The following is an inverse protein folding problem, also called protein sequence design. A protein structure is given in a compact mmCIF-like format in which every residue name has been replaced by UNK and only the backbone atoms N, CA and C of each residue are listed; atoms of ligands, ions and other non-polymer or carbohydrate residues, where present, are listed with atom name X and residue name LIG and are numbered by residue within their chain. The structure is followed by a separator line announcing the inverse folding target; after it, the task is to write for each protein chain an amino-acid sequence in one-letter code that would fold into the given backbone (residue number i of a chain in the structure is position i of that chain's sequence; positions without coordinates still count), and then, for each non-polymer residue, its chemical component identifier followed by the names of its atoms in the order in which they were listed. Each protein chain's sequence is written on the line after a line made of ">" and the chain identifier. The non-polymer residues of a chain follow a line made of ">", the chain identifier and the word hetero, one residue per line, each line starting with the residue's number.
data_IF_433620974392
#
_entry.id   IF_433620974392
#
_cell.length_a   1.000
_cell.length_b   1.000
_cell.length_c   1.000
_cell.angle_alpha   90.00
_cell.angle_beta   90.00
_cell.angle_gamma   90.00
#
_symmetry.space_group_name_H-M   'P 1'
#
loop_
_entity.id
_entity.type
_entity.pdbx_description
1 polymer ?
#
# COMPACT_ATOMS: atom_id res chain seq x y z
N UNK A 1 -3.26 -13.51 -28.31
CA UNK A 1 -2.07 -14.22 -28.62
C UNK A 1 -1.97 -15.51 -28.30
N UNK A 2 -1.84 -16.40 -28.67
CA UNK A 2 -1.98 -17.86 -28.03
C UNK A 2 -1.13 -18.22 -27.13
N UNK A 3 -0.77 -18.37 -25.63
CA UNK A 3 0.32 -18.54 -24.31
C UNK A 3 0.18 -19.68 -23.97
N UNK A 4 1.18 -20.96 -23.89
CA UNK A 4 1.21 -22.34 -23.26
C UNK A 4 1.75 -22.21 -21.59
N UNK A 5 1.06 -22.14 -20.48
CA UNK A 5 1.67 -22.16 -19.35
C UNK A 5 1.56 -23.47 -18.53
N UNK A 6 2.64 -23.70 -17.73
CA UNK A 6 2.46 -25.04 -16.95
C UNK A 6 1.65 -24.40 -15.84
N UNK A 7 0.77 -25.87 -15.42
CA UNK A 7 -0.49 -25.07 -14.23
C UNK A 7 -0.04 -26.59 -13.55
N UNK A 8 -0.29 -26.83 -12.28
CA UNK A 8 -0.48 -28.26 -11.65
C UNK A 8 -2.01 -28.38 -11.81
N UNK A 9 -2.09 -29.49 -11.93
CA UNK A 9 -3.45 -29.84 -12.01
C UNK A 9 -4.52 -29.94 -11.50
N UNK A 10 -4.51 -29.71 -9.43
CA UNK A 10 -5.21 -29.69 -9.00
C UNK A 10 -5.39 -27.89 -8.87
N UNK A 11 -4.49 -27.41 -8.86
CA UNK A 11 -5.02 -25.58 -9.08
C UNK A 11 -5.85 -25.76 -10.56
N UNK A 12 -5.70 -26.01 -11.84
CA UNK A 12 -6.10 -26.06 -13.30
C UNK A 12 -7.17 -26.63 -12.88
N UNK A 13 -7.59 -27.51 -11.97
CA UNK A 13 -9.32 -28.01 -11.70
C UNK A 13 -10.04 -27.18 -11.11
N UNK A 14 -9.96 -26.47 -9.73
CA UNK A 14 -10.01 -25.30 -8.83
C UNK A 14 -10.06 -24.31 -9.48
N UNK A 15 -9.01 -24.05 -10.70
CA UNK A 15 -9.34 -22.64 -11.74
C UNK A 15 -10.50 -22.88 -11.87
N UNK A 16 -10.97 -23.95 -13.03
CA UNK A 16 -11.90 -24.05 -14.09
C UNK A 16 -13.37 -24.25 -12.83
N UNK A 17 -13.47 -24.78 -12.14
CA UNK A 17 -14.22 -24.84 -10.65
C UNK A 17 -15.22 -23.51 -10.63
N UNK A 18 -14.35 -22.35 -9.96
CA UNK A 18 -14.26 -20.99 -10.04
C UNK A 18 -14.41 -20.07 -11.15
N UNK A 19 -14.16 -20.58 -12.71
CA UNK A 19 -14.49 -20.06 -13.10
C UNK A 19 -16.13 -20.01 -13.49
N UNK A 20 -16.42 -21.37 -13.65
CA UNK A 20 -17.72 -22.33 -14.00
C UNK A 20 -18.56 -21.05 -12.74
N UNK A 21 -18.90 -21.35 -11.77
CA UNK A 21 -19.16 -20.61 -10.52
C UNK A 21 -19.56 -19.15 -10.61
N UNK A 22 -18.20 -18.59 -11.46
CA UNK A 22 -18.62 -16.96 -11.43
C UNK A 22 -19.28 -16.68 -13.22
N UNK A 23 -19.92 -17.79 -13.81
CA UNK A 23 -20.61 -17.86 -15.53
C UNK A 23 -19.31 -17.33 -16.31
N UNK A 24 -18.29 -17.06 -16.25
CA UNK A 24 -16.93 -16.83 -16.91
C UNK A 24 -16.12 -17.98 -17.49
N UNK A 25 -15.63 -17.42 -18.49
CA UNK A 25 -14.46 -18.55 -19.07
C UNK A 25 -13.08 -18.89 -17.96
N UNK A 26 -12.49 -19.58 -18.27
CA UNK A 26 -11.01 -20.10 -17.96
C UNK A 26 -10.03 -18.63 -18.44
N UNK A 27 -9.97 -18.81 -19.61
CA UNK A 27 -9.53 -17.57 -20.08
C UNK A 27 -9.61 -16.21 -19.41
N UNK A 28 -11.02 -16.07 -19.80
CA UNK A 28 -11.49 -14.47 -18.39
C UNK A 28 -10.66 -14.52 -17.57
N UNK A 29 -11.23 -15.92 -16.66
CA UNK A 29 -10.66 -15.69 -15.60
C UNK A 29 -8.83 -15.39 -14.54
N UNK A 30 -8.28 -16.07 -15.84
CA UNK A 30 -7.11 -16.40 -16.08
C UNK A 30 -6.46 -15.19 -16.34
N UNK A 31 -6.94 -13.81 -17.62
CA UNK A 31 -7.10 -12.84 -17.62
C UNK A 31 -6.91 -11.58 -16.41
N UNK A 32 -8.23 -11.81 -15.89
CA UNK A 32 -8.32 -11.09 -14.80
C UNK A 32 -7.53 -11.02 -13.83
N UNK A 33 -7.08 -12.29 -13.39
CA UNK A 33 -6.01 -12.28 -12.20
C UNK A 33 -4.38 -11.92 -12.55
N UNK A 34 -4.15 -11.99 -14.13
CA UNK A 34 -3.02 -11.60 -14.40
C UNK A 34 -3.11 -9.90 -14.12
N UNK A 35 -4.50 -9.00 -14.78
CA UNK A 35 -4.12 -8.07 -14.93
C UNK A 35 -4.25 -7.58 -13.13
N UNK A 36 -4.47 -8.24 -12.21
CA UNK A 36 -5.10 -7.56 -10.56
C UNK A 36 -3.82 -8.16 -10.26
N UNK A 37 -2.66 -8.94 -10.73
CA UNK A 37 -1.43 -9.29 -10.04
C UNK A 37 -0.38 -8.35 -10.57
N UNK A 38 -0.47 -7.44 -11.88
CA UNK A 38 0.12 -6.57 -12.77
C UNK A 38 -0.29 -5.63 -12.06
N UNK A 39 -1.62 -4.86 -11.96
CA UNK A 39 -2.03 -3.51 -11.28
C UNK A 39 -1.85 -3.78 -9.87
N UNK A 40 -1.80 -4.45 -9.14
CA UNK A 40 -1.12 -4.21 -7.74
C UNK A 40 0.15 -4.05 -7.81
N UNK A 41 0.93 -3.00 -8.51
CA UNK A 41 2.21 -2.48 -8.48
C UNK A 41 2.71 -1.96 -7.17
N UNK A 42 3.16 -2.19 -6.39
CA UNK A 42 3.97 -1.53 -4.84
C UNK A 42 2.77 -0.95 -4.46
N UNK A 43 2.45 -0.97 -3.18
CA UNK A 43 2.03 -0.22 -2.52
C UNK A 43 3.34 0.91 -2.52
N UNK A 44 3.05 1.71 -3.39
CA UNK A 44 3.88 2.86 -3.65
C UNK A 44 4.46 3.68 -1.98
N UNK A 45 5.55 3.19 -1.46
CA UNK A 45 5.48 3.84 0.08
C UNK A 45 4.78 5.51 -0.41
N UNK A 46 4.56 5.98 0.76
CA UNK A 46 3.45 7.37 0.19
C UNK A 46 4.64 8.11 0.44
N UNK A 47 4.63 8.77 -1.14
CA UNK A 47 5.78 9.90 -1.41
C UNK A 47 6.03 10.54 -0.39
N UNK A 48 5.45 11.21 0.85
CA UNK A 48 6.04 11.40 1.51
C UNK A 48 7.11 10.88 2.64
N UNK A 49 6.92 9.58 2.40
CA UNK A 49 8.15 8.95 3.04
C UNK A 49 9.59 9.13 2.32
N UNK A 50 9.55 9.48 1.00
CA UNK A 50 11.01 10.08 0.45
C UNK A 50 11.35 11.33 0.92
N UNK A 51 11.14 12.07 1.53
CA UNK A 51 11.96 13.15 2.52
C UNK A 51 11.67 12.72 3.87
N UNK A 52 11.61 11.20 4.17
CA UNK A 52 11.82 10.71 5.88
C UNK A 52 13.56 10.99 5.85
N UNK A 53 14.23 11.33 6.98
CA UNK A 53 15.43 11.44 7.40
C UNK A 53 16.36 12.26 6.81
N UNK A 54 16.37 12.77 5.63
CA UNK A 54 16.95 13.80 4.51
C UNK A 54 17.23 14.95 5.23
N UNK A 55 16.57 15.33 6.52
CA UNK A 55 16.92 16.92 6.99
C UNK A 55 17.89 16.70 8.47
N UNK A 56 18.41 14.94 8.75
CA UNK A 56 18.88 14.73 10.05
C UNK A 56 20.22 15.94 10.56
N UNK A 57 20.47 16.48 9.37
CA UNK A 57 21.50 17.22 9.97
C UNK A 57 20.79 18.17 10.39
N UNK A 58 19.20 18.96 10.44
CA UNK A 58 19.47 19.83 11.38
C UNK A 58 18.62 19.47 12.87
N UNK A 59 18.98 18.57 12.89
CA UNK A 59 18.02 18.14 14.64
C UNK A 59 18.70 19.71 15.39
N UNK A 60 19.55 19.46 15.73
CA UNK A 60 19.92 21.25 16.20
C UNK A 60 18.77 21.93 15.99
N UNK A 61 18.84 22.20 14.66
CA UNK A 61 17.39 23.53 14.58
C UNK A 61 16.32 22.90 14.66
N UNK A 62 16.11 21.61 14.93
CA UNK A 62 14.70 21.28 15.11
C UNK A 62 14.34 21.42 16.62
N UNK A 63 15.58 20.78 17.22
CA UNK A 63 15.41 20.92 18.88
C UNK A 63 15.06 22.34 19.15
N UNK A 64 15.96 23.53 18.66
CA UNK A 64 15.56 24.69 19.44
C UNK A 64 14.27 25.28 18.86
N UNK A 65 13.21 24.26 17.83
CA UNK A 65 12.79 25.16 17.15
C UNK A 65 11.11 24.81 18.23
N UNK A 66 11.40 23.69 18.64
CA UNK A 66 10.53 22.53 19.47
C UNK A 66 10.65 22.73 20.67
N UNK A 67 11.58 23.45 21.30
CA UNK A 67 11.85 23.80 22.50
C UNK A 67 10.61 25.58 22.72
N UNK A 68 10.75 26.23 21.63
CA UNK A 68 10.10 27.10 21.25
C UNK A 68 8.45 26.73 21.69
N UNK A 69 7.94 25.86 20.87
CA UNK A 69 7.14 25.51 20.44
C UNK A 69 6.44 24.86 22.01
N UNK A 70 6.90 24.02 22.72
CA UNK A 70 6.75 23.89 24.06
C UNK A 70 6.56 24.61 25.00
N UNK A 71 7.72 25.78 24.92
CA UNK A 71 7.30 26.97 25.89
C UNK A 71 6.03 27.41 25.75
N UNK A 72 5.52 27.49 24.29
CA UNK A 72 4.18 28.58 24.42
C UNK A 72 3.14 27.81 23.96
N UNK A 73 3.46 26.62 24.05
CA UNK A 73 2.02 25.57 23.51
C UNK A 73 2.17 24.08 24.35
N UNK A 74 2.48 24.16 25.48
CA UNK A 74 2.72 22.80 26.28
C UNK A 74 1.59 22.97 27.59
N UNK A 75 0.92 24.39 27.43
CA UNK A 75 -0.30 24.10 28.71
C UNK A 75 -1.21 24.15 27.72
N UNK A 76 -2.19 23.14 27.28
CA UNK A 76 -3.54 23.09 27.39
C UNK A 76 -4.52 23.90 27.84
N UNK A 77 -5.11 24.76 27.25
CA UNK A 77 -6.08 25.68 27.59
C UNK A 77 -7.28 25.29 28.27
N UNK A 78 -7.68 25.93 29.37
CA UNK A 78 -8.43 25.25 30.65
C UNK A 78 -10.08 25.09 29.55
N UNK A 79 -10.43 25.85 28.38
CA UNK A 79 -11.60 25.50 27.42
C UNK A 79 -11.45 24.17 26.47
N UNK A 80 -10.06 23.46 26.63
CA UNK A 80 -9.75 22.72 25.91
C UNK A 80 -9.62 21.38 26.65
N UNK A 81 -9.83 21.28 27.74
CA UNK A 81 -9.67 20.38 29.07
C UNK A 81 -10.71 19.24 29.00
N UNK A 82 -11.93 19.82 28.51
CA UNK A 82 -12.94 19.00 28.49
C UNK A 82 -14.43 19.57 28.83
#
# INVERSE_FOLDING_TARGET
>A
MKTTLEIPDRLFRRAKATAAERGQTLKQLVTEALQEKLARKKVARPSWTEGFGKLKRLHRETERIQATIDEAFDVIEPEDRL
#
